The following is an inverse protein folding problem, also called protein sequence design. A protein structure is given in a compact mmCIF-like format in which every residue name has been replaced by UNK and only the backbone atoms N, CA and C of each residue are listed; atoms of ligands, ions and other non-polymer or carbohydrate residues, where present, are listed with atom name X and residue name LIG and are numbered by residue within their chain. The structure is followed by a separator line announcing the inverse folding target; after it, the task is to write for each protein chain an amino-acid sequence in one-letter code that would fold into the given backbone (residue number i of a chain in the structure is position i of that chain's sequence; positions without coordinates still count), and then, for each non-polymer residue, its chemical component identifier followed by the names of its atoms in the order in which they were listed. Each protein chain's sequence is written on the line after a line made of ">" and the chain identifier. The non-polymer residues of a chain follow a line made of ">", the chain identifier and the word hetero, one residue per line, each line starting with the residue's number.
data_IF_435098141078
#
_entry.id   IF_435098141078
#
_cell.length_a   1.000
_cell.length_b   1.000
_cell.length_c   1.000
_cell.angle_alpha   90.00
_cell.angle_beta   90.00
_cell.angle_gamma   90.00
#
_symmetry.space_group_name_H-M   'P 1'
#
loop_
_entity.id
_entity.type
_entity.pdbx_description
1 polymer ?
#
# COMPACT_ATOMS: atom_id res chain seq x y z
N UNK A 1 -6.91 -3.60 28.03
CA UNK A 1 -7.62 -2.52 27.04
C UNK A 1 -6.75 -2.46 25.83
N UNK A 2 -7.17 -2.62 24.69
CA UNK A 2 -6.92 -2.25 23.41
C UNK A 2 -7.39 -0.33 22.90
N UNK A 3 -6.35 0.19 23.25
CA UNK A 3 -6.22 1.92 23.29
C UNK A 3 -6.74 1.69 20.87
N UNK A 4 -7.99 2.38 21.07
CA UNK A 4 -8.23 2.82 19.88
C UNK A 4 -8.17 4.26 19.75
N UNK A 5 -7.07 4.91 19.14
CA UNK A 5 -6.94 6.51 18.68
C UNK A 5 -7.40 6.82 17.13
N UNK A 6 -7.74 8.20 17.00
CA UNK A 6 -7.75 8.31 15.98
C UNK A 6 -6.91 9.90 16.09
N UNK A 7 -6.56 10.30 14.91
CA UNK A 7 -5.71 11.54 15.57
C UNK A 7 -5.14 11.97 13.75
N UNK A 8 -4.69 12.98 13.60
CA UNK A 8 -3.97 13.44 12.83
C UNK A 8 -2.25 14.21 12.91
N UNK A 9 -1.96 14.14 12.21
CA UNK A 9 -0.36 14.18 12.48
C UNK A 9 0.10 15.14 11.71
N UNK A 10 0.27 16.55 11.51
CA UNK A 10 0.68 17.69 10.96
C UNK A 10 2.00 17.66 10.54
N UNK A 11 2.17 17.34 9.23
CA UNK A 11 3.66 17.51 8.54
C UNK A 11 4.22 18.40 7.78
N UNK A 12 4.88 18.64 7.66
CA UNK A 12 5.41 20.03 6.86
C UNK A 12 4.71 20.36 5.53
N UNK A 13 4.01 19.36 4.64
CA UNK A 13 3.94 19.37 3.46
C UNK A 13 2.31 19.42 3.28
N UNK A 14 1.84 18.21 4.55
CA UNK A 14 -0.01 17.07 4.36
C UNK A 14 0.44 17.02 5.74
N UNK A 15 -0.80 16.92 6.28
CA UNK A 15 -1.66 16.40 7.58
C UNK A 15 -1.88 14.57 7.26
N UNK A 16 -1.55 13.86 7.81
CA UNK A 16 -1.73 12.57 7.60
C UNK A 16 -2.97 11.94 8.72
N UNK A 17 -3.86 11.37 8.51
CA UNK A 17 -5.05 10.97 9.36
C UNK A 17 -4.32 9.79 9.70
N UNK A 18 -4.20 9.18 11.15
CA UNK A 18 -4.03 7.64 11.42
C UNK A 18 -5.04 7.27 12.37
N UNK A 19 -5.53 5.91 12.15
CA UNK A 19 -6.08 5.08 13.11
C UNK A 19 -5.34 4.43 13.59
N UNK A 20 -4.54 4.44 15.14
CA UNK A 20 -3.58 3.84 15.99
C UNK A 20 -4.35 2.65 16.82
N UNK A 21 -4.46 1.18 16.82
CA UNK A 21 -5.01 0.59 17.70
C UNK A 21 -4.06 -0.36 17.75
N UNK A 22 -4.21 -0.85 19.40
CA UNK A 22 -3.75 -1.96 20.03
C UNK A 22 -2.71 -1.54 20.95
N UNK A 23 -1.12 -2.13 21.61
CA UNK A 23 -0.57 -1.94 22.25
C UNK A 23 0.60 -1.09 21.64
N UNK A 24 0.66 0.26 22.40
CA UNK A 24 1.45 0.94 22.32
C UNK A 24 2.83 0.79 22.01
N UNK A 25 3.16 -0.14 22.86
CA UNK A 25 4.78 -0.76 23.10
C UNK A 25 5.01 -1.59 22.40
N UNK A 26 4.21 -2.06 22.03
CA UNK A 26 4.38 -3.31 20.46
C UNK A 26 4.74 -2.78 19.33
N UNK A 27 5.39 -3.85 18.42
CA UNK A 27 5.89 -3.93 17.33
C UNK A 27 5.16 -2.70 16.44
N UNK A 28 5.29 -1.73 15.69
CA UNK A 28 4.51 -1.02 14.74
C UNK A 28 4.65 -1.65 13.10
N UNK A 29 3.24 -1.69 12.98
CA UNK A 29 2.55 -2.37 11.57
C UNK A 29 1.84 -0.79 11.25
N UNK A 30 2.45 -0.43 10.03
CA UNK A 30 2.11 0.63 8.95
C UNK A 30 1.51 0.09 7.90
N UNK A 31 -0.36 0.38 7.74
CA UNK A 31 -0.77 -0.08 6.66
C UNK A 31 -1.48 1.31 5.52
N UNK A 32 -0.95 1.20 4.38
CA UNK A 32 -0.92 2.21 3.49
C UNK A 32 -2.48 1.43 2.08
N UNK A 33 -3.01 2.35 2.17
CA UNK A 33 -4.28 2.18 1.22
C UNK A 33 -3.47 2.23 -0.07
N UNK A 34 -4.60 1.30 -0.96
CA UNK A 34 -4.67 1.49 -2.48
C UNK A 34 -5.60 2.89 -3.11
N UNK A 35 -5.96 2.35 -4.63
CA UNK A 35 -7.09 3.17 -5.28
C UNK A 35 -8.31 2.05 -5.00
N UNK A 36 -9.79 2.61 -4.94
CA UNK A 36 -10.45 3.70 -4.62
C UNK A 36 -10.60 3.69 -2.96
N UNK A 37 -9.28 3.30 -2.22
CA UNK A 37 -9.59 2.52 -0.79
C UNK A 37 -9.21 4.24 0.23
N UNK A 38 -9.49 3.65 1.22
CA UNK A 38 -8.65 4.66 2.49
C UNK A 38 -8.48 3.80 3.74
N UNK A 39 -7.84 4.45 4.95
CA UNK A 39 -7.25 3.52 5.93
C UNK A 39 -8.57 2.51 6.28
N UNK A 40 -9.86 2.53 6.02
CA UNK A 40 -10.85 1.55 6.63
C UNK A 40 -10.77 0.20 6.25
N UNK A 41 -10.18 0.07 4.85
CA UNK A 41 -9.66 -1.01 3.79
C UNK A 41 -8.84 -2.49 4.82
N UNK A 42 -8.26 -1.52 5.82
CA UNK A 42 -7.35 -2.35 6.54
C UNK A 42 -8.23 -2.74 8.22
N UNK A 43 -9.41 -2.70 8.50
CA UNK A 43 -10.21 -2.94 9.37
C UNK A 43 -9.79 -4.05 9.47
N UNK A 44 -10.85 -5.29 9.16
CA UNK A 44 -10.48 -7.20 9.00
C UNK A 44 -9.44 -7.60 9.69
N UNK A 45 -7.76 -6.49 8.95
CA UNK A 45 -6.96 -7.31 9.10
C UNK A 45 -6.40 -6.69 10.34
N UNK A 46 -6.56 -5.22 10.64
CA UNK A 46 -5.84 -4.93 12.44
C UNK A 46 -6.76 -5.09 13.17
N UNK A 47 -8.18 -6.04 13.60
CA UNK A 47 -8.79 -6.51 14.14
C UNK A 47 -8.12 -7.75 14.24
N UNK A 48 -7.48 -8.85 13.61
CA UNK A 48 -6.47 -9.69 13.60
C UNK A 48 -5.27 -9.83 14.31
N UNK A 49 -4.98 -8.95 14.06
CA UNK A 49 -3.26 -8.11 14.18
C UNK A 49 -3.11 -7.52 15.52
N UNK A 50 -4.10 -6.16 16.01
CA UNK A 50 -4.08 -5.34 16.98
C UNK A 50 -3.65 -6.13 18.56
N UNK A 51 -4.51 -7.37 18.92
CA UNK A 51 -3.80 -8.15 19.94
C UNK A 51 -1.88 -8.19 20.43
N UNK A 52 -1.50 -8.43 19.44
CA UNK A 52 0.30 -8.20 19.39
C UNK A 52 1.02 -7.44 18.80
N UNK A 53 0.16 -6.87 17.80
CA UNK A 53 0.91 -5.43 17.63
C UNK A 53 0.07 -4.17 17.23
N UNK A 54 0.93 -2.85 16.88
CA UNK A 54 0.53 -1.54 17.22
C UNK A 54 0.00 -1.12 15.56
N UNK A 55 -1.27 -1.59 15.09
CA UNK A 55 -1.43 -1.25 14.44
C UNK A 55 -1.78 -0.06 13.53
N UNK A 56 -1.02 0.82 12.85
CA UNK A 56 -1.41 2.21 12.49
C UNK A 56 -2.16 2.53 10.41
N UNK A 57 -3.52 2.22 10.72
CA UNK A 57 -3.48 2.62 9.44
C UNK A 57 -4.01 4.22 8.71
N UNK A 58 -2.71 4.29 7.74
CA UNK A 58 -3.41 5.67 7.71
C UNK A 58 -4.23 6.46 6.23
N UNK A 59 -5.13 7.25 6.07
CA UNK A 59 -5.10 7.69 4.56
C UNK A 59 -3.94 8.33 3.70
N UNK A 60 -3.69 8.24 2.93
CA UNK A 60 -2.68 8.93 1.87
C UNK A 60 -2.60 10.05 1.81
N UNK A 61 -1.81 11.29 1.97
CA UNK A 61 -2.05 12.12 1.92
C UNK A 61 -2.86 13.02 1.04
N UNK A 62 -3.58 13.79 1.30
CA UNK A 62 -4.76 14.15 0.15
C UNK A 62 -6.13 13.20 0.02
N UNK A 63 -6.14 12.22 0.33
CA UNK A 63 -7.20 10.72 0.50
C UNK A 63 -7.83 11.41 2.30
N UNK A 64 -9.20 11.45 1.94
CA UNK A 64 -10.05 10.42 3.25
C UNK A 64 -9.60 11.96 4.26
N UNK A 65 -9.52 11.85 5.35
CA UNK A 65 -8.95 12.74 6.48
C UNK A 65 -7.99 13.20 5.71
N UNK A 66 -6.65 13.06 5.45
CA UNK A 66 -5.65 13.83 5.15
C UNK A 66 -5.80 14.49 4.35
N UNK A 67 -4.79 15.69 4.24
CA UNK A 67 -4.48 16.71 3.35
C UNK A 67 -3.23 17.32 3.22
N UNK A 68 -2.97 17.51 1.79
CA UNK A 68 -1.87 18.01 1.35
C UNK A 68 -1.93 19.33 0.02
N UNK A 69 -1.01 19.84 0.44
CA UNK A 69 -0.67 21.67 -0.11
C UNK A 69 -1.56 21.66 -1.98
N UNK A 70 -0.72 20.21 -2.63
CA UNK A 70 -1.42 20.36 -3.69
C UNK A 70 -1.35 18.57 -4.23
N UNK A 71 -2.52 18.25 -5.43
CA UNK A 71 -2.49 16.47 -5.70
C UNK A 71 -0.76 16.13 -6.47
N UNK A 72 -0.58 15.01 -5.24
CA UNK A 72 0.63 14.88 -5.70
C UNK A 72 0.95 13.52 -5.85
N UNK A 73 1.10 12.52 -7.09
CA UNK A 73 1.05 11.47 -7.26
C UNK A 73 2.47 10.64 -7.68
N UNK A 74 3.57 11.51 -7.04
CA UNK A 74 4.70 10.62 -6.98
C UNK A 74 5.01 9.61 -5.83
N UNK A 75 5.32 8.56 -5.92
CA UNK A 75 4.90 7.55 -4.42
C UNK A 75 6.54 7.77 -3.93
N UNK A 76 7.24 8.40 -4.42
CA UNK A 76 8.62 8.62 -3.64
C UNK A 76 8.18 10.24 -2.75
N UNK A 77 7.54 10.85 -3.18
CA UNK A 77 6.70 11.91 -2.26
C UNK A 77 5.99 11.78 -1.05
N UNK A 78 5.41 10.46 -1.46
CA UNK A 78 4.36 9.84 -0.55
C UNK A 78 5.29 9.05 0.38
N UNK A 79 6.21 8.36 0.02
CA UNK A 79 7.27 7.28 0.76
C UNK A 79 7.63 8.45 1.76
N UNK A 80 8.18 9.87 1.42
CA UNK A 80 8.88 10.44 2.41
C UNK A 80 7.65 11.24 3.28
N UNK A 81 6.65 11.59 3.19
CA UNK A 81 5.49 11.81 3.78
C UNK A 81 5.13 10.66 5.34
N UNK A 82 5.18 9.24 4.79
CA UNK A 82 5.38 8.19 5.65
C UNK A 82 6.62 8.42 6.32
N UNK A 83 7.86 8.29 6.16
CA UNK A 83 9.12 8.16 6.67
C UNK A 83 8.86 9.79 7.73
N UNK A 84 8.71 11.00 7.25
CA UNK A 84 8.34 12.00 8.49
C UNK A 84 7.34 11.43 9.56
N UNK A 85 6.20 10.93 8.97
CA UNK A 85 4.90 10.27 10.22
C UNK A 85 5.56 9.48 11.04
N UNK A 86 6.68 8.47 10.43
CA UNK A 86 6.94 7.26 11.56
C UNK A 86 8.08 7.99 12.09
N UNK A 87 8.89 9.17 12.16
CA UNK A 87 9.61 9.72 12.67
C UNK A 87 9.08 10.74 13.89
N UNK A 88 7.88 11.32 13.33
CA UNK A 88 7.23 11.95 14.39
C UNK A 88 6.29 11.11 15.63
N UNK A 89 6.34 10.01 15.01
CA UNK A 89 5.20 8.93 15.83
C UNK A 89 6.59 7.98 16.53
N UNK A 90 7.66 8.22 16.72
CA UNK A 90 9.15 7.41 17.10
C UNK A 90 8.98 5.94 17.12
N UNK A 91 7.92 5.92 15.51
CA UNK A 91 8.18 4.19 15.13
C UNK A 91 9.51 3.74 14.64
N UNK A 92 9.77 2.65 16.01
CA UNK A 92 10.83 1.92 15.92
C UNK A 92 10.82 0.11 15.05
N UNK A 93 11.58 0.31 14.22
CA UNK A 93 11.56 -0.69 12.83
C UNK A 93 10.31 -0.90 12.35
N UNK A 94 9.36 -0.14 12.00
CA UNK A 94 8.15 -0.39 11.23
C UNK A 94 8.01 -1.62 10.30
N UNK A 95 7.23 -2.29 10.17
CA UNK A 95 6.84 -3.11 8.83
C UNK A 95 5.24 -2.05 8.54
N UNK A 96 5.62 -1.95 6.63
CA UNK A 96 5.31 -1.39 6.53
C UNK A 96 4.20 -2.26 5.22
N UNK A 97 2.76 -2.03 5.40
CA UNK A 97 2.43 -2.77 5.00
C UNK A 97 1.36 -2.09 3.54
N UNK A 98 1.35 -2.54 2.25
CA UNK A 98 0.93 -1.64 1.40
C UNK A 98 0.15 -2.45 -0.14
N UNK A 99 -1.15 -2.08 -0.15
CA UNK A 99 -1.84 -2.22 -1.17
C UNK A 99 -1.77 -1.51 -2.33
N UNK A 100 -2.07 -2.40 -3.57
CA UNK A 100 -2.14 -1.22 -4.38
C UNK A 100 -1.29 -0.30 -5.09
N UNK A 101 -1.62 0.95 -5.08
CA UNK A 101 -1.27 2.16 -4.60
C UNK A 101 0.14 2.46 -3.48
N UNK A 102 -0.43 1.89 -2.16
CA UNK A 102 0.05 1.59 -1.34
C UNK A 102 1.32 0.98 -1.22
N UNK A 103 1.41 0.07 -1.81
CA UNK A 103 2.17 -1.11 -2.02
C UNK A 103 3.35 -0.58 -2.99
N UNK A 104 3.17 -0.04 -3.78
CA UNK A 104 4.23 1.35 -4.94
C UNK A 104 4.96 2.57 -3.85
N UNK A 105 3.93 3.00 -2.41
CA UNK A 105 4.59 3.55 -1.65
C UNK A 105 5.65 3.11 -0.60
N UNK A 106 5.57 1.92 -0.36
CA UNK A 106 6.15 0.80 0.15
C UNK A 106 7.53 0.16 -0.67
N UNK A 107 7.31 -0.03 -2.06
CA UNK A 107 8.82 -0.28 -2.34
C UNK A 107 9.45 1.15 -2.76
N UNK A 108 8.89 1.93 -3.04
CA UNK A 108 9.72 3.74 -2.99
C UNK A 108 10.13 3.90 -1.68
N UNK A 109 9.69 3.94 -0.28
CA UNK A 109 9.97 3.91 1.11
C UNK A 109 11.33 3.06 0.85
N UNK A 110 11.35 1.90 1.14
CA UNK A 110 12.55 0.52 0.51
C UNK A 110 13.53 1.29 -0.44
N UNK A 111 13.52 2.23 -1.23
CA UNK A 111 14.54 2.43 -2.06
C UNK A 111 15.29 3.50 -0.99
N UNK A 112 14.57 4.70 -0.91
CA UNK A 112 15.07 6.07 0.11
C UNK A 112 15.26 5.53 1.24
N UNK A 113 14.93 4.92 2.01
CA UNK A 113 15.18 4.98 3.60
C UNK A 113 15.48 3.43 4.60
N UNK A 114 16.53 3.11 5.02
CA UNK A 114 16.59 1.94 5.65
C UNK A 114 15.59 1.42 7.16
N UNK A 115 15.98 1.27 8.09
CA UNK A 115 15.22 1.08 9.50
C UNK A 115 13.77 0.69 9.26
N UNK A 116 13.34 -0.30 8.58
CA UNK A 116 12.58 -0.88 7.94
C UNK A 116 12.57 -2.84 8.55
N UNK A 117 11.65 -3.04 9.60
CA UNK A 117 11.85 -4.59 9.29
C UNK A 117 11.21 -5.58 8.86
N UNK A 118 9.96 -5.03 7.93
CA UNK A 118 9.87 -5.91 6.66
C UNK A 118 8.96 -4.65 6.20
N UNK A 119 9.03 -5.17 4.51
CA UNK A 119 7.92 -4.47 3.47
C UNK A 119 6.78 -5.20 3.20
N UNK A 120 5.81 -5.02 3.52
CA UNK A 120 4.97 -6.35 2.37
C UNK A 120 4.10 -5.11 1.20
N UNK A 121 4.27 -5.69 0.15
CA UNK A 121 3.74 -5.13 -1.03
C UNK A 121 2.23 -6.17 -2.01
N UNK A 122 1.39 -5.45 -1.43
CA UNK A 122 0.12 -6.50 -1.83
C UNK A 122 -0.33 -6.22 -3.66
N UNK A 123 -0.67 -7.14 -4.65
CA UNK A 123 -1.84 -7.01 -5.69
C UNK A 123 -1.33 -5.37 -6.75
N UNK A 124 -0.50 -5.00 -6.73
CA UNK A 124 -0.01 -4.25 -7.23
C UNK A 124 1.60 -4.64 -8.51
N UNK A 125 1.61 -3.50 -9.42
CA UNK A 125 2.84 -3.63 -10.47
C UNK A 125 3.68 -2.32 -9.97
N UNK A 126 5.05 -2.94 -9.24
CA UNK A 126 5.64 -1.40 -9.46
C UNK A 126 6.10 -0.83 -11.20
N UNK A 127 5.60 0.40 -11.20
CA UNK A 127 5.78 1.11 -12.24
C UNK A 127 7.33 1.07 -12.59
N UNK A 128 7.34 0.55 -14.19
CA UNK A 128 9.59 0.44 -14.47
C UNK A 128 9.90 -0.59 -14.40
N UNK A 129 8.87 -1.43 -13.22
CA UNK A 129 9.72 -2.99 -12.76
C UNK A 129 9.26 -4.13 -13.83
N UNK A 130 9.53 -5.19 -14.10
CA UNK A 130 9.04 -6.04 -14.90
C UNK A 130 8.49 -6.34 -13.88
N UNK A 131 6.75 -6.90 -14.29
CA UNK A 131 5.92 -6.62 -15.71
C UNK A 131 5.60 -5.66 -16.01
N UNK A 132 5.87 -4.36 -15.65
CA UNK A 132 5.21 -3.52 -15.74
C UNK A 132 4.46 -2.93 -17.55
N UNK A 133 5.79 -3.60 -18.35
CA UNK A 133 5.11 -3.20 -19.40
C UNK A 133 3.91 -4.08 -20.59
N UNK A 134 3.84 -5.88 -19.48
CA UNK A 134 2.89 -6.47 -20.27
C UNK A 134 1.61 -5.78 -19.23
N UNK A 135 1.65 -5.01 -18.24
CA UNK A 135 0.56 -4.48 -17.67
C UNK A 135 0.13 -3.13 -18.22
N UNK A 136 0.68 -2.18 -18.55
CA UNK A 136 0.62 -1.22 -19.78
C UNK A 136 -0.18 -1.89 -20.78
N UNK A 137 0.39 -2.93 -21.45
CA UNK A 137 -0.58 -3.49 -22.52
C UNK A 137 -2.01 -4.21 -22.46
N UNK A 138 -2.06 -4.63 -21.40
CA UNK A 138 -3.64 -4.93 -21.06
C UNK A 138 -4.96 -3.80 -21.00
N UNK A 139 -5.75 -4.48 -22.14
CA UNK A 139 -6.86 -3.13 -22.54
C UNK A 139 -7.78 -3.27 -21.32
N UNK A 140 -7.70 -4.39 -20.34
CA UNK A 140 -8.84 -4.28 -19.12
C UNK A 140 -8.17 -3.06 -18.23
N UNK A 141 -6.92 -2.68 -18.07
CA UNK A 141 -6.64 -1.64 -17.24
C UNK A 141 -6.33 -0.35 -17.67
N UNK A 142 -7.30 0.23 -18.97
CA UNK A 142 -8.07 1.05 -19.28
C UNK A 142 -7.83 2.32 -19.17
N UNK A 143 -8.19 2.34 -17.10
CA UNK A 143 -7.78 3.35 -16.09
C UNK A 143 -6.67 4.11 -16.03
N UNK A 144 -5.64 3.26 -15.83
CA UNK A 144 -4.64 3.93 -15.85
C UNK A 144 -3.96 5.14 -17.38
N UNK A 145 -4.42 4.99 -18.28
CA UNK A 145 -4.63 5.90 -19.17
C UNK A 145 -5.56 7.25 -19.11
N UNK A 146 -6.64 6.72 -18.77
CA UNK A 146 -7.81 7.12 -18.52
C UNK A 146 -7.74 8.41 -17.17
N UNK A 147 -7.03 8.10 -16.30
CA UNK A 147 -7.02 8.53 -15.02
C UNK A 147 -5.62 9.56 -15.35
N UNK A 148 -4.85 9.44 -16.20
CA UNK A 148 -3.81 10.14 -16.50
C UNK A 148 -4.11 11.20 -17.31
N UNK A 149 -4.86 11.69 -17.93
CA UNK A 149 -5.66 13.11 -18.50
C UNK A 149 -5.40 13.96 -17.40
N UNK A 150 -5.41 14.78 -17.77
CA UNK A 150 -5.65 16.06 -16.97
C UNK A 150 -7.02 16.33 -16.93
N UNK A 151 -7.49 16.83 -15.90
CA UNK A 151 -8.66 17.47 -15.34
C UNK A 151 -9.98 16.64 -16.03
N UNK A 152 -9.91 15.76 -17.24
CA UNK A 152 -10.57 15.12 -17.53
C UNK A 152 -11.66 14.06 -16.74
N UNK A 153 -10.90 12.98 -15.86
CA UNK A 153 -11.13 11.91 -14.82
C UNK A 153 -12.54 13.08 -13.77
N UNK A 154 -11.74 14.07 -13.12
CA UNK A 154 -12.05 14.79 -12.37
C UNK A 154 -13.67 15.54 -13.35
N UNK A 155 -13.60 15.80 -14.01
CA UNK A 155 -14.67 16.24 -14.60
C UNK A 155 -15.91 15.69 -14.65
N UNK A 156 -15.71 14.31 -15.34
CA UNK A 156 -16.75 13.07 -15.44
C UNK A 156 -17.03 12.27 -14.21
N UNK A 157 -16.21 12.33 -13.50
CA UNK A 157 -16.28 11.32 -11.86
C UNK A 157 -16.86 12.30 -10.94
N UNK A 158 -16.63 13.87 -10.64
CA UNK A 158 -17.29 14.26 -9.35
C UNK A 158 -18.87 14.27 -9.19
N UNK A 159 -19.70 13.81 -9.84
CA UNK A 159 -20.74 13.99 -9.60
C UNK A 159 -21.55 12.55 -9.55
N UNK A 160 -20.56 11.28 -9.67
CA UNK A 160 -20.43 9.78 -10.21
C UNK A 160 -19.66 8.95 -9.71
N UNK A 161 -18.80 9.52 -8.31
CA UNK A 161 -17.95 8.73 -7.72
C UNK A 161 -18.53 7.18 -7.02
N UNK A 162 -19.19 7.27 -6.39
CA UNK A 162 -20.41 5.88 -5.83
C UNK A 162 -20.21 4.97 -7.11
N UNK A 163 -21.13 5.10 -8.48
CA UNK A 163 -20.99 4.53 -9.36
C UNK A 163 -19.65 4.05 -10.06
N UNK A 164 -18.98 4.94 -10.03
CA UNK A 164 -17.43 5.10 -11.06
C UNK A 164 -16.30 4.10 -10.06
N UNK A 165 -16.40 4.20 -8.85
CA UNK A 165 -15.57 3.13 -7.89
C UNK A 165 -16.58 1.92 -7.84
N UNK A 166 -17.61 1.77 -7.65
CA UNK A 166 -18.08 0.61 -7.64
C UNK A 166 -18.07 -0.22 -8.89
N UNK A 167 -18.41 0.36 -9.83
CA UNK A 167 -17.44 -0.41 -11.27
C UNK A 167 -16.23 -1.48 -10.74
N UNK A 168 -15.05 -0.84 -10.16
CA UNK A 168 -13.39 -1.21 -9.77
C UNK A 168 -13.86 -3.04 -8.94
N UNK A 169 -14.48 -2.15 -7.95
CA UNK A 169 -15.01 -2.98 -7.02
C UNK A 169 -15.95 -4.42 -7.28
N UNK A 170 -16.50 -4.26 -8.20
CA UNK A 170 -17.31 -5.65 -8.96
C UNK A 170 -16.19 -6.19 -9.93
N UNK A 171 -15.71 -4.90 -10.61
CA UNK A 171 -15.02 -5.71 -12.35
C UNK A 171 -13.96 -6.66 -11.68
N UNK A 172 -13.22 -6.55 -10.47
CA UNK A 172 -11.56 -6.86 -10.15
C UNK A 172 -11.46 -7.67 -9.03
N UNK A 173 -12.41 -7.61 -8.08
CA UNK A 173 -12.96 -8.49 -6.79
C UNK A 173 -13.10 -9.84 -7.20
N UNK A 174 -12.27 -10.86 -6.97
CA UNK A 174 -12.69 -12.35 -6.44
C UNK A 174 -14.35 -12.51 -6.30
N UNK A 175 -14.80 -11.89 -5.57
CA UNK A 175 -15.97 -12.00 -4.14
C UNK A 175 -16.14 -10.60 -4.00
N UNK A 176 -16.93 -9.86 -5.03
CA UNK A 176 -17.07 -8.46 -4.77
C UNK A 176 -18.39 -7.90 -3.34
N UNK A 177 -18.28 -8.91 -2.77
CA UNK A 177 -19.63 -8.59 -1.93
C UNK A 177 -18.42 -8.86 -0.21
N UNK A 178 -17.01 -8.87 -0.22
CA UNK A 178 -16.44 -9.02 0.98
C UNK A 178 -16.39 -7.46 0.55
N UNK A 179 -16.28 -6.66 -0.01
CA UNK A 179 -16.19 -5.12 0.10
C UNK A 179 -17.97 -4.96 0.12
N UNK A 180 -18.17 -4.50 1.52
CA UNK A 180 -19.98 -4.18 1.76
C UNK A 180 -20.25 -2.96 1.14
N UNK A 181 -21.14 -2.75 1.23
CA UNK A 181 -22.29 -1.35 1.23
C UNK A 181 -21.65 -0.85 2.20
N UNK A 182 -21.49 -0.74 2.62
CA UNK A 182 -20.86 0.48 3.93
C UNK A 182 -19.14 1.06 3.89
N UNK A 183 -18.42 -0.08 3.65
CA UNK A 183 -17.23 0.29 3.11
C UNK A 183 -17.09 0.78 2.01
N UNK A 184 -18.01 0.64 0.86
CA UNK A 184 -18.54 1.25 -0.59
C UNK A 184 -18.36 2.99 -0.48
N UNK A 185 -19.69 2.69 0.07
CA UNK A 185 -19.96 4.49 0.90
C UNK A 185 -18.90 5.12 1.40
N UNK A 186 -18.10 4.55 2.64
CA UNK A 186 -16.60 4.97 3.12
C UNK A 186 -16.16 5.64 2.41
N UNK A 187 -15.61 4.68 1.01
CA UNK A 187 -14.50 5.00 0.48
C UNK A 187 -15.01 6.18 -0.58
N UNK A 188 -16.32 5.98 -1.42
CA UNK A 188 -16.56 7.35 -1.98
C UNK A 188 -16.57 8.38 -1.11
N UNK A 189 -16.94 8.30 -0.10
CA UNK A 189 -17.20 9.40 1.02
C UNK A 189 -15.36 10.12 0.78
N UNK A 190 -14.86 9.79 0.98
CA UNK A 190 -13.43 9.88 1.35
C UNK A 190 -12.75 10.71 0.12
N UNK A 191 -13.36 10.33 -1.41
CA UNK A 191 -12.71 10.99 -2.31
C UNK A 191 -13.93 12.25 -3.25
N UNK A 192 -15.41 12.17 -2.30
CA UNK A 192 -15.69 13.59 -2.91
C UNK A 192 -15.79 14.61 -2.47
N UNK A 193 -14.44 14.84 -2.01
CA UNK A 193 -13.49 16.56 -1.93
C UNK A 193 -13.34 16.67 -3.26
N UNK A 194 -13.16 17.65 -3.93
CA UNK A 194 -12.77 17.78 -5.40
C UNK A 194 -11.00 17.68 -5.09
N UNK A 195 -10.90 17.72 -4.22
CA UNK A 195 -9.04 17.92 -4.07
C UNK A 195 -8.48 16.71 -3.62
N UNK A 196 -9.46 15.79 -3.16
CA UNK A 196 -9.08 14.04 -2.25
C UNK A 196 -9.68 13.43 -4.08
N UNK A 197 -10.42 14.01 -4.67
CA UNK A 197 -10.76 13.27 -6.19
C UNK A 197 -9.69 13.76 -7.21
N UNK A 198 -8.83 14.65 -7.13
CA UNK A 198 -7.27 14.81 -7.96
C UNK A 198 -6.69 14.44 -7.03
N UNK A 199 -6.31 14.36 -6.18
CA UNK A 199 -5.37 13.21 -5.38
C UNK A 199 -5.62 12.06 -6.30
N UNK A 200 -6.43 11.60 -6.23
CA UNK A 200 -6.60 9.74 -6.28
C UNK A 200 -6.00 9.60 -7.65
N UNK A 201 -6.79 10.38 -8.73
CA UNK A 201 -6.09 10.38 -10.52
C UNK A 201 -4.71 10.60 -10.31
N UNK A 202 -4.11 11.99 -9.38
CA UNK A 202 -2.76 12.65 -9.86
C UNK A 202 -1.85 10.82 -9.18
N UNK A 203 -2.59 10.11 -8.45
CA UNK A 203 -1.29 8.21 -8.38
C UNK A 203 -0.79 8.14 -9.62
N UNK A 204 -2.22 8.15 -10.75
CA UNK A 204 -1.65 7.53 -11.65
C UNK A 204 -0.81 8.59 -12.52
N UNK A 205 -1.52 9.75 -12.81
CA UNK A 205 -0.41 10.53 -13.16
C UNK A 205 1.25 10.10 -12.58
N UNK A 206 1.38 10.16 -11.48
CA UNK A 206 2.91 9.81 -11.01
C UNK A 206 3.96 8.79 -11.66
N UNK A 207 2.59 7.93 -11.93
CA UNK A 207 3.16 6.82 -12.57
C UNK A 207 4.46 6.49 -13.54
N UNK A 208 4.04 7.23 -14.40
CA UNK A 208 5.14 7.89 -15.85
C UNK A 208 6.74 7.74 -15.28
N UNK A 209 6.90 9.06 -14.53
CA UNK A 209 7.53 9.56 -13.58
C UNK A 209 8.47 8.43 -12.42
N UNK A 210 7.66 7.93 -11.69
CA UNK A 210 8.11 6.53 -11.15
C UNK A 210 8.47 5.53 -11.80
N UNK A 211 8.21 5.43 -13.38
CA UNK A 211 8.77 4.21 -13.91
C UNK A 211 9.84 4.52 -14.49
N UNK A 212 10.36 5.86 -14.53
CA UNK A 212 11.43 6.40 -15.19
C UNK A 212 12.74 6.35 -14.13
N UNK A 213 12.18 6.93 -12.79
CA UNK A 213 13.16 6.31 -11.82
C UNK A 213 13.19 5.39 -11.23
N UNK A 214 12.18 4.38 -11.30
CA UNK A 214 12.95 3.08 -10.51
C UNK A 214 13.47 1.96 -11.95
N UNK A 215 13.26 2.21 -13.10
CA UNK A 215 14.08 1.72 -13.82
C UNK A 215 15.70 2.06 -14.14
N UNK A 216 16.18 3.26 -13.91
CA UNK A 216 17.22 3.63 -13.33
C UNK A 216 18.09 3.30 -12.11
N UNK A 217 17.50 3.21 -11.32
CA UNK A 217 17.61 2.88 -9.33
C UNK A 217 17.91 1.23 -9.29
N UNK A 218 19.00 0.44 -9.53
CA UNK A 218 19.19 -0.70 -9.26
C UNK A 218 19.83 -1.29 -7.42
N UNK A 219 19.70 -0.13 -7.63
CA UNK A 219 20.35 -0.10 -5.43
C UNK A 219 19.62 -1.69 -4.97
N UNK A 220 20.60 -2.29 -4.04
CA UNK A 220 20.00 -3.28 -3.61
C UNK A 220 19.33 -3.09 -2.12
N UNK A 221 18.43 -4.15 -1.70
CA UNK A 221 17.69 -3.72 -0.88
C UNK A 221 17.36 -4.93 -0.07
N UNK A 222 17.87 -4.73 0.74
CA UNK A 222 18.75 -6.32 2.06
C UNK A 222 17.12 -6.62 2.90
N UNK A 223 16.11 -5.02 2.88
CA UNK A 223 15.38 -5.26 3.83
C UNK A 223 14.31 -6.49 3.25
N UNK A 224 13.97 -6.96 4.47
CA UNK A 224 13.34 -8.18 4.06
C UNK A 224 11.83 -7.83 3.39
N UNK A 225 11.56 -8.51 2.17
CA UNK A 225 10.55 -8.33 1.21
C UNK A 225 9.36 -9.55 1.20
N UNK A 226 7.82 -9.07 1.60
CA UNK A 226 6.91 -10.39 1.50
C UNK A 226 6.28 -9.33 -0.17
N UNK A 227 5.96 -10.15 -1.04
CA UNK A 227 5.02 -9.91 -2.03
C UNK A 227 3.90 -10.54 -2.14
N UNK A 228 2.44 -9.93 -2.29
CA UNK A 228 1.21 -11.04 -1.57
C UNK A 228 0.45 -10.36 -3.07
N UNK A 229 0.08 -11.61 -3.89
CA UNK A 229 -1.28 -11.31 -5.20
C UNK A 229 -2.02 -12.15 -5.02
N UNK A 230 -3.84 -11.77 -5.30
CA UNK A 230 -4.58 -12.49 -4.71
C UNK A 230 -4.73 -13.70 -6.17
N UNK A 231 -5.06 -14.93 -5.76
CA UNK A 231 -4.70 -16.08 -6.29
C UNK A 231 -5.52 -15.90 -7.52
N UNK A 232 -6.42 -15.29 -7.65
CA UNK A 232 -7.59 -14.91 -8.68
C UNK A 232 -7.46 -13.37 -9.33
N UNK A 233 -6.08 -13.23 -9.18
CA UNK A 233 -5.81 -11.71 -9.70
C UNK A 233 -5.01 -11.91 -10.99
N UNK A 234 -5.62 -11.12 -11.91
CA UNK A 234 -4.65 -12.02 -13.23
C UNK A 234 -3.43 -11.60 -12.98
N UNK A 235 -2.86 -12.29 -14.32
CA UNK A 235 -1.09 -12.25 -14.18
C UNK A 235 -0.52 -13.45 -13.67
N UNK A 236 0.98 -13.91 -13.60
CA UNK A 236 1.72 -14.75 -13.26
C UNK A 236 2.56 -14.16 -12.06
N UNK A 237 2.50 -14.88 -10.96
CA UNK A 237 3.22 -14.56 -9.74
C UNK A 237 4.74 -14.72 -10.04
N UNK A 238 5.40 -15.32 -10.83
CA UNK A 238 6.45 -15.43 -11.08
C UNK A 238 7.11 -14.24 -11.71
N UNK A 239 6.19 -13.80 -12.92
CA UNK A 239 6.65 -12.59 -13.41
C UNK A 239 7.33 -11.55 -12.13
N UNK A 240 5.99 -10.83 -11.57
CA UNK A 240 6.45 -10.10 -9.98
C UNK A 240 7.55 -10.23 -9.55
N UNK A 241 7.96 -11.49 -8.76
CA UNK A 241 8.89 -12.25 -8.38
C UNK A 241 10.10 -11.60 -9.08
N UNK A 242 10.20 -12.15 -9.88
CA UNK A 242 11.34 -11.88 -11.07
C UNK A 242 11.53 -10.27 -11.09
N UNK A 243 11.12 -9.48 -11.60
CA UNK A 243 10.91 -8.19 -11.54
C UNK A 243 11.38 -7.53 -10.20
N UNK A 244 10.98 -8.24 -9.25
CA UNK A 244 11.39 -7.44 -8.01
C UNK A 244 13.11 -7.88 -7.76
N UNK A 245 13.21 -9.06 -7.64
CA UNK A 245 14.71 -9.68 -8.12
C UNK A 245 15.74 -9.11 -8.80
N UNK A 246 14.96 -9.08 -9.96
CA UNK A 246 16.06 -8.05 -11.02
C UNK A 246 16.21 -6.58 -10.60
N UNK A 247 15.11 -5.85 -10.22
CA UNK A 247 14.92 -4.83 -9.07
C UNK A 247 15.85 -4.38 -8.02
N UNK A 248 16.22 -5.39 -7.92
CA UNK A 248 17.32 -5.62 -6.52
C UNK A 248 17.07 -5.64 -5.40
N UNK A 249 16.12 -6.25 -4.81
CA UNK A 249 15.00 -7.01 -3.33
C UNK A 249 15.65 -8.53 -3.57
N UNK A 250 16.67 -8.49 -2.50
CA UNK A 250 17.29 -9.78 -2.58
C UNK A 250 16.97 -10.80 -1.08
N UNK A 251 16.22 -10.27 -0.46
CA UNK A 251 15.30 -11.21 0.20
C UNK A 251 13.83 -11.04 0.32
N UNK A 252 13.41 -11.43 -0.87
CA UNK A 252 12.18 -11.81 -1.30
C UNK A 252 11.37 -12.76 -1.63
N UNK A 253 10.13 -13.08 -0.87
CA UNK A 253 9.60 -14.51 -0.58
C UNK A 253 7.86 -13.48 -1.39
N UNK A 254 7.69 -14.40 -2.55
CA UNK A 254 6.19 -14.40 -3.02
C UNK A 254 5.23 -15.50 -2.89
N UNK A 255 4.03 -14.92 -3.06
CA UNK A 255 3.34 -15.59 -2.37
C UNK A 255 1.59 -15.08 -2.87
N UNK A 256 0.91 -16.44 -3.41
CA UNK A 256 -0.46 -16.14 -3.49
C UNK A 256 -1.63 -15.87 -2.16
N UNK A 257 -2.82 -15.26 -2.40
CA UNK A 257 -3.41 -15.25 -1.07
C UNK A 257 -4.34 -16.03 -1.83
N UNK A 258 -4.72 -16.83 -1.11
CA UNK A 258 -5.87 -18.08 -2.02
C UNK A 258 -7.25 -17.32 -1.93
N UNK A 259 -7.92 -17.57 -2.79
CA UNK A 259 -9.11 -16.99 -3.37
C UNK A 259 -9.64 -15.91 -3.85
N UNK A 260 -8.61 -15.07 -3.20
CA UNK A 260 -8.50 -13.14 -3.27
C UNK A 260 -8.50 -13.24 -4.69
N UNK A 261 -8.99 -11.84 -5.07
CA UNK A 261 -8.84 -10.90 -6.52
C UNK A 261 -7.58 -10.08 -6.04
N UNK A 262 -8.11 -8.75 -6.77
CA UNK A 262 -7.28 -7.19 -6.22
C UNK A 262 -7.55 -6.99 -4.86
N UNK A 263 -8.47 -7.10 -4.39
CA UNK A 263 -8.91 -6.26 -2.70
C UNK A 263 -8.28 -7.20 -1.77
N UNK A 264 -7.37 -8.16 -1.91
CA UNK A 264 -7.33 -9.51 -1.01
C UNK A 264 -7.58 -9.31 0.87
N UNK A 265 -6.62 -7.76 1.42
CA UNK A 265 -7.14 -7.34 2.34
C UNK A 265 -8.27 -7.37 2.74
N UNK A 266 -9.26 -7.49 2.46
CA UNK A 266 -11.01 -7.25 2.70
C UNK A 266 -11.85 -8.93 1.79
N UNK A 267 -11.55 -9.20 0.73
CA UNK A 267 -11.64 -10.30 0.46
C UNK A 267 -11.23 -11.74 1.43
N UNK A 268 -9.83 -11.70 1.74
CA UNK A 268 -9.39 -12.81 2.26
C UNK A 268 -8.54 -11.99 3.77
N UNK A 269 -8.98 -11.49 4.52
CA UNK A 269 -8.47 -10.44 5.43
C UNK A 269 -7.34 -12.26 6.64
N UNK A 270 -7.91 -13.26 7.30
CA UNK A 270 -7.34 -13.99 7.60
C UNK A 270 -5.90 -14.70 6.95
N UNK A 271 -5.92 -15.29 5.93
CA UNK A 271 -5.27 -15.61 4.76
C UNK A 271 -3.57 -14.44 4.26
N UNK A 272 -4.77 -13.22 4.48
CA UNK A 272 -3.44 -12.07 4.17
C UNK A 272 -2.92 -11.87 5.87
N UNK A 273 -3.24 -11.84 6.57
CA UNK A 273 -2.42 -11.92 8.26
C UNK A 273 -1.45 -13.04 8.09
N UNK A 274 -2.46 -14.73 8.17
CA UNK A 274 -1.46 -15.41 8.27
C UNK A 274 0.02 -15.59 7.45
N UNK A 275 0.05 -15.01 6.03
CA UNK A 275 1.06 -14.84 5.03
C UNK A 275 1.98 -13.66 6.43
N UNK A 276 1.60 -12.64 6.06
CA UNK A 276 2.19 -11.35 6.94
C UNK A 276 3.15 -11.71 8.45
N UNK A 277 2.10 -13.00 9.03
CA UNK A 277 2.65 -13.53 10.42
C UNK A 277 3.72 -14.40 9.99
N UNK A 278 3.69 -15.64 9.63
CA UNK A 278 4.19 -16.18 9.06
C UNK A 278 5.95 -15.99 8.66
N UNK A 279 5.89 -14.77 7.72
CA UNK A 279 6.69 -13.98 7.48
C UNK A 279 7.59 -13.27 8.47
N UNK A 280 6.62 -12.68 9.37
CA UNK A 280 7.55 -11.84 10.56
C UNK A 280 7.67 -12.52 11.47
N UNK A 281 7.56 -13.88 11.68
CA UNK A 281 7.99 -15.12 12.53
C UNK A 281 9.61 -15.73 11.98
N UNK A 282 9.44 -16.11 11.03
CA UNK A 282 10.32 -16.38 10.07
C UNK A 282 11.88 -15.18 10.48
N UNK A 283 11.47 -14.07 10.55
CA UNK A 283 12.49 -12.88 10.56
C UNK A 283 12.81 -12.68 12.12
N UNK A 284 12.00 -12.93 12.98
CA UNK A 284 12.02 -13.42 14.67
C UNK A 284 13.58 -14.24 14.99
N UNK A 285 12.90 -15.35 13.85
CA UNK A 285 14.21 -16.92 14.91
C UNK A 285 15.40 -16.12 14.30
N UNK A 286 15.70 -15.95 13.11
CA UNK A 286 16.96 -15.46 12.80
C UNK A 286 17.64 -14.23 13.33
N UNK A 287 17.86 -14.40 14.72
CA UNK A 287 18.67 -13.58 15.53
C UNK A 287 20.09 -13.40 14.90
N UNK A 288 20.69 -11.86 14.54
CA UNK A 288 22.51 -12.57 14.02
C UNK A 288 23.51 -13.39 14.60
N UNK A 289 23.89 -14.30 13.96
CA UNK A 289 25.54 -15.12 14.35
C UNK A 289 26.27 -14.03 15.16
N UNK A 290 26.29 -13.49 16.40
CA UNK A 290 27.56 -12.71 17.22
C UNK A 290 28.66 -13.45 16.32
N UNK A 291 29.46 -12.81 15.76
CA UNK A 291 30.84 -12.98 14.92
C UNK A 291 31.87 -13.09 16.20
N UNK A 292 32.73 -14.14 16.31
CA UNK A 292 33.95 -13.74 17.20
C UNK A 292 34.72 -12.46 17.43
N UNK A 293 34.23 -12.04 19.04
CA UNK A 293 34.76 -10.90 19.38
C UNK A 293 36.26 -10.96 18.71
N UNK A 294 37.10 -10.47 17.99
CA UNK A 294 38.76 -10.19 17.23
C UNK A 294 39.22 -9.85 19.11
N UNK A 295 40.16 -10.65 19.72
CA UNK A 295 41.16 -10.02 20.68
C UNK A 295 42.30 -9.09 20.27
#
# INVERSE_FOLDING_TARGET
>A
MSITDSYVVNLDRCDVFVRDVGPKGARPLVFLHGWPEDHSAWNALTDLARTSWRCLSVDLPGIGRSRTEAPNGDSLALARAIHDLAGVLQLEEPTLVGHDFGGMVVYSYLREYDGVHCGVIMNTVIPGVFPWQKVLANPYLWHFAFHSVPDLPETLVANHVDAYFDYFYDAISADPSAITAEARKAYAASYKRPEALAQGFAFYRGLWGDADRNARDLKEISTPVLYLRGEREGGVLGDYEKGLHEAGIRNLVATTVPGAGHYAPEEAPAEVWAAIESRLAGLSGSAPVSGPARA
#
